data_IF_959355865626
#
_entry.id   IF_959355865626
#
_cell.length_a   1.000
_cell.length_b   1.000
_cell.length_c   1.000
_cell.angle_alpha   90.00
_cell.angle_beta   90.00
_cell.angle_gamma   90.00
#
_symmetry.space_group_name_H-M   'P 1'
#
loop_
_entity.id
_entity.type
_entity.pdbx_description
1 polymer ?
#
# COMPACT_ATOMS: atom_id res chain seq x y z
N UNK A 1 -0.28 -10.75 19.58
CA UNK A 1 -1.56 -11.65 19.27
C UNK A 1 -2.45 -11.05 18.12
N UNK A 2 -2.99 -12.22 17.73
CA UNK A 2 -3.81 -11.33 17.11
C UNK A 2 -5.21 -11.15 17.27
N UNK A 3 -5.84 -10.05 17.02
CA UNK A 3 -6.80 -9.18 17.43
C UNK A 3 -8.15 -9.68 17.62
N UNK A 4 -8.24 -9.93 16.10
CA UNK A 4 -9.53 -10.85 15.49
C UNK A 4 -9.85 -12.03 16.62
N UNK A 5 -8.62 -12.30 16.71
CA UNK A 5 -9.26 -13.60 18.15
C UNK A 5 -10.08 -13.15 18.94
N UNK A 6 -9.79 -11.72 19.81
CA UNK A 6 -10.70 -11.38 20.97
C UNK A 6 -11.84 -10.94 20.55
N UNK A 7 -11.78 -9.84 18.90
CA UNK A 7 -12.45 -8.77 18.22
C UNK A 7 -13.44 -10.04 17.42
N UNK A 8 -14.21 -10.85 17.72
CA UNK A 8 -14.40 -11.85 16.80
C UNK A 8 -15.40 -11.45 15.45
N UNK A 9 -16.05 -10.60 15.90
CA UNK A 9 -16.66 -9.64 14.53
C UNK A 9 -16.27 -9.16 13.24
N UNK A 10 -14.83 -8.95 14.04
CA UNK A 10 -14.17 -7.95 12.89
C UNK A 10 -13.85 -9.27 11.91
N UNK A 11 -13.34 -10.36 12.17
CA UNK A 11 -13.20 -11.56 11.23
C UNK A 11 -14.01 -11.58 10.10
N UNK A 12 -14.80 -10.97 10.05
CA UNK A 12 -15.65 -10.45 8.78
C UNK A 12 -15.47 -9.64 7.97
N UNK A 13 -14.71 -8.93 8.61
CA UNK A 13 -14.38 -7.35 7.58
C UNK A 13 -12.47 -7.51 7.54
N UNK A 14 -12.12 -7.44 8.41
CA UNK A 14 -10.72 -6.69 8.24
C UNK A 14 -9.72 -8.26 9.51
N UNK A 15 -10.01 -9.24 9.14
CA UNK A 15 -9.20 -10.76 9.34
C UNK A 15 -7.85 -10.18 9.56
N UNK A 16 -7.12 -10.96 10.68
CA UNK A 16 -5.54 -10.88 10.83
C UNK A 16 -5.39 -11.86 10.10
N UNK A 17 -4.65 -11.99 8.91
CA UNK A 17 -4.79 -12.96 7.99
C UNK A 17 -2.72 -13.36 7.95
N UNK A 18 -2.17 -12.43 7.85
CA UNK A 18 -0.93 -12.28 7.92
C UNK A 18 -0.37 -12.76 9.20
N UNK A 19 -1.45 -12.26 10.25
CA UNK A 19 -0.57 -12.65 11.78
C UNK A 19 -0.81 -11.38 12.11
N UNK A 20 0.36 -11.39 13.32
CA UNK A 20 0.70 -9.75 13.90
C UNK A 20 2.51 -9.53 14.24
N UNK A 21 3.00 -10.47 13.51
CA UNK A 21 4.62 -10.36 13.27
C UNK A 21 5.09 -9.50 13.02
N UNK A 22 4.68 -8.83 11.62
CA UNK A 22 5.10 -8.16 10.65
C UNK A 22 4.54 -6.35 11.17
N UNK A 23 3.37 -6.60 12.06
CA UNK A 23 3.16 -5.30 13.08
C UNK A 23 4.04 -5.12 14.06
N UNK A 24 4.13 -5.91 14.53
CA UNK A 24 5.62 -5.34 15.75
C UNK A 24 6.87 -5.46 15.18
N UNK A 25 7.12 -6.00 13.70
CA UNK A 25 8.38 -5.25 13.26
C UNK A 25 8.00 -3.87 12.49
N UNK A 26 7.35 -3.46 11.93
CA UNK A 26 6.28 -2.17 11.33
C UNK A 26 6.86 -1.08 12.72
N UNK A 27 5.92 -1.43 13.83
CA UNK A 27 5.76 -0.62 15.24
C UNK A 27 7.53 -0.25 15.71
N UNK A 28 8.10 -1.60 15.83
CA UNK A 28 9.51 -1.44 15.67
C UNK A 28 9.92 -0.80 14.80
N UNK A 29 9.95 -0.65 13.63
CA UNK A 29 10.62 0.21 12.51
C UNK A 29 10.80 1.66 13.06
N UNK A 30 9.13 2.37 12.99
CA UNK A 30 8.55 3.33 13.15
C UNK A 30 8.78 4.32 14.51
N UNK A 31 8.84 3.23 15.91
CA UNK A 31 9.57 3.90 16.97
C UNK A 31 11.01 3.99 16.85
N UNK A 32 11.69 2.97 16.18
CA UNK A 32 12.89 3.62 16.37
C UNK A 32 13.13 5.03 15.12
N UNK A 33 12.73 5.11 13.94
CA UNK A 33 12.86 6.23 13.41
C UNK A 33 12.24 7.60 14.51
N UNK A 34 11.19 7.50 15.03
CA UNK A 34 10.66 8.52 16.27
C UNK A 34 11.73 8.58 17.58
N UNK A 35 12.46 7.96 17.88
CA UNK A 35 12.86 8.39 19.18
C UNK A 35 14.52 7.51 18.79
N UNK A 36 14.82 7.23 17.91
CA UNK A 36 16.61 6.90 17.65
C UNK A 36 16.94 5.93 19.03
N UNK A 37 15.55 4.98 19.39
CA UNK A 37 16.12 4.10 21.05
C UNK A 37 16.77 2.85 20.04
N UNK A 38 17.82 3.02 20.65
CA UNK A 38 18.46 1.50 19.87
C UNK A 38 17.58 0.00 20.34
N UNK A 39 17.23 -0.13 21.67
CA UNK A 39 16.09 -0.94 22.18
C UNK A 39 15.45 -1.58 20.83
N UNK A 40 14.42 -0.52 20.18
CA UNK A 40 13.69 -1.06 18.47
C UNK A 40 14.33 -1.48 17.69
N UNK A 41 15.81 -0.49 17.48
CA UNK A 41 16.88 -1.17 16.23
C UNK A 41 17.37 -3.07 16.50
N UNK A 42 17.63 -3.11 17.53
CA UNK A 42 17.98 -4.66 17.67
C UNK A 42 16.82 -5.39 18.17
N UNK A 43 15.61 -4.81 18.47
CA UNK A 43 14.09 -5.38 17.83
C UNK A 43 14.33 -6.25 16.27
N UNK A 44 14.44 -5.31 15.71
CA UNK A 44 14.43 -5.59 14.10
C UNK A 44 15.22 -6.76 13.97
N UNK A 45 16.50 -6.27 14.30
CA UNK A 45 17.67 -7.31 14.18
C UNK A 45 17.59 -8.37 15.11
N UNK A 46 17.18 -8.79 16.11
CA UNK A 46 17.14 -10.03 16.47
C UNK A 46 16.10 -10.76 16.34
N UNK A 47 14.57 -10.33 15.90
CA UNK A 47 13.41 -10.90 15.60
C UNK A 47 12.73 -10.90 14.11
N UNK A 48 13.73 -10.34 13.31
CA UNK A 48 13.36 -9.95 11.38
C UNK A 48 13.58 -11.63 11.15
N UNK A 49 14.62 -12.82 11.46
CA UNK A 49 14.33 -14.17 11.06
C UNK A 49 13.21 -14.90 11.44
N UNK A 50 12.78 -14.60 12.65
CA UNK A 50 12.02 -15.43 12.96
C UNK A 50 10.37 -15.08 12.91
N UNK A 51 10.25 -13.64 12.78
CA UNK A 51 9.38 -12.96 11.95
C UNK A 51 8.62 -13.11 11.01
N UNK A 52 9.80 -13.33 9.89
CA UNK A 52 9.85 -13.70 8.68
C UNK A 52 10.27 -12.48 7.96
N UNK A 53 10.53 -10.96 8.57
CA UNK A 53 11.11 -9.37 8.09
C UNK A 53 12.25 -9.74 7.00
N UNK A 54 13.09 -10.64 7.14
CA UNK A 54 14.64 -11.00 6.76
C UNK A 54 13.96 -11.79 5.71
N UNK A 55 12.68 -13.02 5.77
CA UNK A 55 12.52 -14.21 4.77
C UNK A 55 11.95 -14.21 3.65
N UNK A 56 10.65 -13.13 3.99
CA UNK A 56 9.52 -13.18 3.19
C UNK A 56 9.59 -12.07 1.92
N UNK A 57 9.60 -12.79 0.59
CA UNK A 57 9.51 -11.83 -0.68
C UNK A 57 7.77 -11.38 -0.54
N UNK A 58 7.70 -10.07 -0.49
CA UNK A 58 6.19 -10.25 -0.34
C UNK A 58 5.70 -9.47 -1.45
N UNK A 59 5.11 -9.16 -2.14
CA UNK A 59 4.04 -8.27 -3.95
C UNK A 59 3.08 -7.57 -3.35
N UNK A 60 2.92 -7.35 -1.71
CA UNK A 60 1.70 -6.67 -1.79
C UNK A 60 2.60 -6.04 -0.28
N UNK A 61 1.62 -5.06 -0.07
CA UNK A 61 1.72 -3.97 0.79
C UNK A 61 0.42 -3.15 1.34
N UNK A 62 -0.36 -3.16 2.64
CA UNK A 62 -1.88 -2.40 2.80
C UNK A 62 -1.95 -3.04 3.94
N UNK A 63 -3.14 -2.92 4.79
CA UNK A 63 -3.69 -2.64 5.68
C UNK A 63 -3.35 -4.68 6.67
N UNK A 64 -3.61 -5.60 5.97
CA UNK A 64 -2.98 -6.29 6.91
C UNK A 64 -1.81 -6.92 6.53
N UNK A 65 -1.15 -6.80 5.74
CA UNK A 65 0.80 -7.03 5.43
C UNK A 65 1.79 -5.58 5.03
N UNK A 66 2.17 -5.81 6.19
CA UNK A 66 3.60 -4.81 6.51
C UNK A 66 4.99 -5.19 6.14
N UNK A 67 5.00 -6.01 5.68
CA UNK A 67 6.18 -6.82 5.29
C UNK A 67 7.52 -5.93 3.91
N UNK A 68 6.45 -5.76 3.31
CA UNK A 68 7.03 -4.68 2.21
C UNK A 68 7.67 -3.46 2.46
N UNK A 69 6.79 -2.76 3.58
CA UNK A 69 7.06 -1.41 4.37
C UNK A 69 8.22 -1.30 5.52
N UNK A 70 8.34 -2.17 6.51
CA UNK A 70 8.73 -2.99 7.02
C UNK A 70 10.26 -2.81 6.54
N UNK A 71 10.74 -3.65 5.49
CA UNK A 71 11.56 -3.65 4.77
C UNK A 71 12.35 -2.67 4.33
N UNK A 72 11.01 -1.97 3.35
CA UNK A 72 11.06 -0.39 3.07
C UNK A 72 12.11 1.03 3.73
N UNK A 73 11.47 0.36 5.27
CA UNK A 73 12.13 1.36 5.90
C UNK A 73 13.12 1.21 6.75
N UNK A 74 13.15 -0.18 6.66
CA UNK A 74 14.79 -0.65 7.37
C UNK A 74 15.57 -0.53 6.24
N UNK A 75 15.79 -0.71 5.04
CA UNK A 75 16.63 -0.77 3.90
C UNK A 75 16.96 0.68 4.00
N UNK A 76 16.08 2.18 4.54
CA UNK A 76 16.37 3.17 5.12
C UNK A 76 17.96 3.58 5.88
N UNK A 77 17.17 2.56 7.14
CA UNK A 77 18.20 2.89 8.05
C UNK A 77 19.41 2.39 7.91
N UNK A 78 20.02 0.96 6.95
CA UNK A 78 20.75 0.67 6.54
C UNK A 78 21.79 1.88 5.27
N UNK A 79 21.11 2.17 4.36
CA UNK A 79 21.68 3.01 3.47
C UNK A 79 22.20 4.67 4.28
N UNK A 80 21.36 4.75 5.41
CA UNK A 80 21.73 6.07 6.18
C UNK A 80 22.58 5.32 7.17
N UNK A 81 23.67 4.49 7.26
CA UNK A 81 24.74 4.13 8.33
C UNK A 81 24.21 3.61 9.37
N UNK A 82 23.16 3.99 9.86
CA UNK A 82 22.02 3.53 11.27
C UNK A 82 22.06 1.90 11.47
N UNK A 83 22.78 1.12 10.57
CA UNK A 83 22.44 -0.37 10.98
C UNK A 83 23.37 -0.09 12.31
N UNK A 84 24.57 0.31 12.05
CA UNK A 84 25.58 -0.03 13.07
C UNK A 84 25.85 -1.52 12.79
N UNK A 85 26.11 -2.44 14.03
CA UNK A 85 26.67 -4.11 14.20
C UNK A 85 25.28 -4.72 13.42
N UNK A 86 24.09 -4.27 13.51
CA UNK A 86 23.49 -5.08 12.35
C UNK A 86 23.25 -5.09 11.19
N UNK A 87 24.26 -4.24 10.43
CA UNK A 87 24.29 -3.93 8.54
C UNK A 87 23.57 -5.42 8.23
N UNK A 88 24.60 -6.43 8.61
CA UNK A 88 23.69 -8.00 7.95
C UNK A 88 22.72 -8.31 7.61
N UNK A 89 22.05 -8.06 8.73
CA UNK A 89 20.80 -8.44 9.17
C UNK A 89 19.72 -7.29 8.15
N UNK A 90 20.16 -6.13 8.38
CA UNK A 90 19.37 -5.19 7.43
C UNK A 90 19.36 -5.64 6.16
N UNK A 91 20.70 -5.50 5.66
CA UNK A 91 20.79 -6.18 3.77
C UNK A 91 20.20 -7.22 3.97
N UNK A 92 19.25 -8.21 4.58
CA UNK A 92 18.80 -9.41 3.97
C UNK A 92 17.16 -8.31 4.01
N UNK A 93 16.68 -7.53 4.94
CA UNK A 93 15.87 -6.64 4.41
C UNK A 93 15.84 -5.92 3.43
N UNK A 94 16.80 -5.08 3.50
CA UNK A 94 16.91 -4.36 2.01
C UNK A 94 16.74 -5.64 1.00
N UNK A 95 17.09 -6.40 0.65
CA UNK A 95 17.33 -7.63 -0.55
C UNK A 95 15.18 -7.53 -0.56
N UNK A 96 14.78 -7.93 0.34
CA UNK A 96 13.31 -8.35 0.34
C UNK A 96 12.41 -6.52 -0.08
N UNK A 97 13.18 -5.47 0.21
CA UNK A 97 12.58 -4.45 -0.16
C UNK A 97 12.74 -3.76 -1.43
N UNK A 98 14.05 -4.46 -1.72
CA UNK A 98 14.45 -5.03 -3.61
C UNK A 98 13.57 -5.73 -4.09
N UNK A 99 13.70 -6.74 -3.90
CA UNK A 99 12.26 -8.20 -4.47
C UNK A 99 10.82 -8.00 -4.89
N UNK A 100 10.27 -6.54 -3.77
CA UNK A 100 9.49 -6.06 -4.02
C UNK A 100 9.00 -4.90 -5.20
N UNK A 101 10.23 -4.31 -5.56
CA UNK A 101 10.10 -2.89 -5.95
C UNK A 101 10.63 -3.54 -7.58
N UNK A 102 11.16 -4.60 -7.95
CA UNK A 102 11.64 -5.10 -8.93
C UNK A 102 10.28 -6.10 -8.93
N UNK A 103 9.82 -6.76 -8.33
CA UNK A 103 8.59 -7.09 -8.95
C UNK A 103 7.08 -6.71 -9.30
N UNK A 104 7.22 -5.14 -8.57
CA UNK A 104 6.44 -3.76 -9.31
C UNK A 104 6.92 -3.70 -10.79
N UNK A 105 8.17 -4.02 -10.66
CA UNK A 105 8.83 -3.07 -12.14
C UNK A 105 8.26 -4.33 -13.36
N UNK A 106 8.35 -5.51 -13.03
CA UNK A 106 8.27 -6.54 -13.88
C UNK A 106 9.44 -6.93 -14.00
N UNK A 107 10.78 -6.71 -13.28
CA UNK A 107 11.77 -6.94 -13.75
C UNK A 107 12.64 -7.94 -12.57
N UNK A 108 11.63 -8.43 -11.91
CA UNK A 108 12.02 -9.34 -10.67
C UNK A 108 11.87 -11.23 -11.09
N UNK A 109 12.21 -12.15 -10.18
CA UNK A 109 12.00 -13.32 -10.11
C UNK A 109 10.85 -13.97 -10.43
N UNK A 110 9.95 -13.24 -9.83
CA UNK A 110 8.51 -13.55 -9.84
C UNK A 110 7.79 -11.71 -9.74
N UNK A 111 6.98 -11.51 -10.96
CA UNK A 111 6.49 -10.22 -11.08
C UNK A 111 4.46 -10.19 -11.06
N UNK A 112 4.55 -8.56 -10.13
CA UNK A 112 3.02 -9.22 -10.32
C UNK A 112 2.51 -8.62 -11.45
N UNK A 113 1.57 -9.25 -11.63
CA UNK A 113 0.31 -9.41 -13.38
C UNK A 113 -0.03 -7.72 -12.84
N UNK A 114 0.03 -7.34 -14.05
CA UNK A 114 -0.39 -5.84 -15.01
C UNK A 114 -1.21 -6.36 -15.96
N UNK A 115 -2.25 -5.34 -15.89
CA UNK A 115 -3.58 -5.23 -16.84
C UNK A 115 -3.34 -4.78 -18.35
N UNK A 116 -3.92 -5.37 -19.34
CA UNK A 116 -3.39 -4.37 -20.78
C UNK A 116 -2.83 -2.97 -20.78
N UNK A 117 -3.66 -2.22 -20.13
CA UNK A 117 -3.78 -0.79 -19.98
C UNK A 117 -2.12 -0.40 -18.88
N UNK A 118 -1.56 -1.81 -18.28
CA UNK A 118 -0.63 -1.45 -17.60
C UNK A 118 -0.41 -1.07 -16.09
N UNK A 119 -1.58 -1.25 -15.10
CA UNK A 119 -1.86 -1.40 -14.41
C UNK A 119 -1.58 -2.13 -13.56
N UNK A 120 -0.85 -2.48 -12.73
CA UNK A 120 -0.50 -3.31 -11.64
C UNK A 120 -1.76 -4.07 -10.87
N UNK A 121 -1.84 -5.52 -11.27
CA UNK A 121 -3.25 -6.17 -10.42
C UNK A 121 -2.81 -7.10 -9.42
N UNK A 122 -2.29 -7.24 -8.38
CA UNK A 122 -1.89 -7.85 -7.67
C UNK A 122 -3.31 -8.34 -6.27
N UNK A 123 -4.66 -8.43 -6.57
CA UNK A 123 -5.60 -8.64 -5.96
C UNK A 123 -6.75 -8.21 -6.86
N UNK A 124 -8.23 -8.94 -7.18
CA UNK A 124 -9.36 -8.77 -7.79
C UNK A 124 -10.18 -7.98 -7.04
N UNK A 125 -9.98 -7.75 -5.01
CA UNK A 125 -10.50 -7.34 -4.77
C UNK A 125 -9.79 -5.55 -4.05
N UNK A 126 -10.91 -4.50 -4.25
CA UNK A 126 -9.72 -3.45 -4.03
C UNK A 126 -8.14 -3.20 -4.54
N UNK A 127 -8.25 -3.31 -5.71
CA UNK A 127 -6.88 -3.59 -6.35
C UNK A 127 -6.05 -1.74 -6.13
N UNK A 128 -6.96 -0.84 -6.22
CA UNK A 128 -6.62 0.38 -6.23
C UNK A 128 -6.05 0.58 -4.73
N UNK A 129 -6.21 -0.06 -3.67
CA UNK A 129 -5.63 0.58 -2.67
C UNK A 129 -4.08 -0.70 -2.32
N UNK A 130 -3.73 -1.64 -3.39
CA UNK A 130 -2.81 -2.20 -3.63
C UNK A 130 -1.25 -1.13 -4.58
N UNK A 131 -2.38 -1.06 -5.23
CA UNK A 131 -1.56 0.38 -6.52
C UNK A 131 -1.46 1.42 -5.62
N UNK A 132 -2.31 1.95 -5.46
CA UNK A 132 -1.55 3.15 -4.32
C UNK A 132 -0.59 3.09 -3.68
N UNK A 133 -0.54 1.79 -2.64
CA UNK A 133 0.58 1.42 -1.34
C UNK A 133 1.55 1.29 -2.26
N UNK A 134 1.93 0.58 -3.70
CA UNK A 134 3.20 0.15 -3.66
C UNK A 134 3.59 1.48 -4.76
N UNK A 135 2.81 2.47 -5.11
CA UNK A 135 3.02 3.26 -5.33
C UNK A 135 3.53 4.34 -4.92
N UNK A 136 3.33 4.42 -3.72
CA UNK A 136 3.99 5.49 -2.48
C UNK A 136 5.13 4.77 -2.21
N UNK A 137 5.20 3.09 -1.46
CA UNK A 137 6.77 2.61 -1.67
C UNK A 137 7.69 2.91 -2.60
N UNK A 138 7.23 2.85 -4.13
CA UNK A 138 8.37 2.71 -5.19
C UNK A 138 8.53 4.92 -5.18
N UNK A 139 7.90 5.10 -4.76
CA UNK A 139 8.44 6.81 -4.90
C UNK A 139 9.44 6.53 -3.60
N UNK A 140 8.86 6.57 -2.33
CA UNK A 140 9.93 6.31 -0.97
C UNK A 140 11.11 5.81 -1.45
N UNK A 141 11.31 4.83 -1.84
CA UNK A 141 12.37 3.77 -1.82
C UNK A 141 13.13 4.51 -3.48
N UNK A 142 12.53 5.21 -4.91
CA UNK A 142 13.18 6.00 -4.89
C UNK A 142 14.17 7.44 -4.32
N UNK A 143 13.59 7.87 -3.96
CA UNK A 143 13.92 8.66 -2.78
C UNK A 143 15.13 8.27 -1.87
N UNK A 144 15.55 7.27 -1.54
CA UNK A 144 16.19 6.25 -0.62
C UNK A 144 17.45 6.09 -1.19
N UNK A 145 17.38 5.91 -2.15
CA UNK A 145 18.40 4.95 -3.76
C UNK A 145 19.04 6.33 -3.96
N UNK A 146 18.40 7.65 -4.11
CA UNK A 146 18.73 8.83 -4.58
C UNK A 146 19.71 9.30 -3.43
N UNK A 147 18.92 9.64 -2.63
CA UNK A 147 20.13 9.84 -1.03
C UNK A 147 20.98 9.27 -0.53
N UNK A 148 21.45 7.78 -1.42
CA UNK A 148 22.05 6.87 -0.73
C UNK A 148 23.14 7.00 -2.21
N UNK A 149 22.98 7.78 -3.29
CA UNK A 149 23.96 7.56 -4.71
C UNK A 149 23.78 5.88 -5.22
N UNK A 150 22.69 5.12 -4.69
CA UNK A 150 22.60 4.05 -5.37
C UNK A 150 21.44 3.66 -6.58
N UNK A 151 22.01 2.40 -6.91
CA UNK A 151 20.74 2.16 -8.01
C UNK A 151 20.14 0.68 -7.43
N UNK A 152 18.34 0.46 -7.82
CA UNK A 152 18.09 -1.12 -7.52
C UNK A 152 18.59 -2.05 -8.53
N UNK A 153 18.76 -3.04 -7.72
CA UNK A 153 19.35 -4.32 -8.72
C UNK A 153 18.22 -5.37 -8.87
N UNK A 154 17.97 -5.64 -10.07
CA UNK A 154 16.48 -6.39 -10.57
C UNK A 154 17.43 -7.62 -11.30
N UNK A 155 16.56 -9.28 -11.42
CA UNK A 155 17.11 -10.07 -11.86
C UNK A 155 17.41 -9.90 -13.68
N UNK A 156 16.31 -8.90 -14.38
CA UNK A 156 16.46 -8.25 -15.04
C UNK A 156 17.46 -7.07 -15.85
N UNK A 157 18.08 -6.76 -15.00
CA UNK A 157 18.63 -5.97 -14.61
C UNK A 157 18.70 -4.63 -13.86
N UNK A 158 19.56 -3.50 -13.66
CA UNK A 158 19.86 -2.33 -12.49
C UNK A 158 18.32 -1.76 -13.24
N UNK A 159 18.10 -0.76 -12.23
CA UNK A 159 17.21 0.06 -12.22
C UNK A 159 17.50 1.47 -11.44
N UNK A 160 17.48 2.31 -12.26
CA UNK A 160 17.80 3.85 -11.70
C UNK A 160 16.52 4.19 -10.80
N UNK A 161 16.89 5.09 -9.82
CA UNK A 161 15.57 6.16 -8.80
C UNK A 161 14.95 6.85 -9.88
N UNK A 162 15.66 7.20 -10.93
CA UNK A 162 14.23 7.79 -11.65
C UNK A 162 13.31 7.00 -12.32
N UNK A 163 13.93 5.71 -12.82
CA UNK A 163 12.86 4.78 -13.54
C UNK A 163 11.96 4.15 -12.28
N UNK A 164 11.90 3.83 -11.03
CA UNK A 164 11.08 3.93 -10.36
C UNK A 164 10.39 4.63 -10.31
N UNK A 165 10.88 6.01 -9.75
CA UNK A 165 9.87 6.99 -9.42
C UNK A 165 9.00 7.39 -11.14
N UNK A 166 9.29 6.87 -12.10
CA UNK A 166 8.47 7.43 -13.45
C UNK A 166 7.32 5.77 -13.50
N UNK A 167 7.87 4.63 -13.13
CA UNK A 167 7.04 3.58 -12.88
C UNK A 167 5.51 3.71 -11.78
N UNK A 168 6.08 4.87 -10.49
CA UNK A 168 5.23 4.83 -9.59
C UNK A 168 4.11 5.77 -9.98
N UNK A 169 4.72 6.74 -10.64
CA UNK A 169 3.91 8.05 -11.62
C UNK A 169 2.83 7.53 -12.81
N UNK A 170 3.41 6.28 -13.06
CA UNK A 170 2.84 5.81 -14.05
C UNK A 170 1.59 4.94 -13.50
N UNK A 171 1.42 4.79 -12.71
CA UNK A 171 0.89 4.03 -11.81
C UNK A 171 -0.54 5.26 -11.01
N UNK A 172 -0.21 6.23 -10.60
CA UNK A 172 -1.20 7.48 -10.57
C UNK A 172 -1.73 7.89 -11.43
N UNK A 173 -0.95 8.02 -12.71
CA UNK A 173 -1.51 8.64 -14.14
C UNK A 173 -2.54 7.94 -13.98
N UNK A 174 -2.40 6.50 -14.23
CA UNK A 174 -3.50 5.61 -14.73
C UNK A 174 -4.83 5.82 -13.53
N UNK A 175 -4.28 5.73 -12.20
CA UNK A 175 -5.99 6.16 -11.50
C UNK A 175 -6.35 7.51 -11.80
N UNK A 176 -5.62 8.65 -11.88
CA UNK A 176 -6.01 10.17 -12.90
C UNK A 176 -6.82 10.06 -13.54
N UNK A 177 -6.71 8.88 -15.03
CA UNK A 177 -7.43 8.89 -16.02
C UNK A 177 -6.61 8.43 -17.09
N UNK A 178 -5.27 8.32 -17.20
CA UNK A 178 -4.46 7.72 -18.38
C UNK A 178 -4.58 6.49 -18.25
N UNK A 179 -5.52 5.69 -18.98
CA UNK A 179 -5.90 4.54 -19.37
C UNK A 179 -6.86 4.13 -20.37
N UNK A 180 -6.83 2.71 -20.78
CA UNK A 180 -7.92 3.01 -21.96
C UNK A 180 -8.99 3.26 -22.18
N UNK A 181 -9.45 3.27 -20.76
CA UNK A 181 -11.09 3.97 -20.53
C UNK A 181 -11.27 5.24 -20.26
N UNK A 182 -10.02 6.17 -20.16
CA UNK A 182 -10.41 7.62 -20.25
C UNK A 182 -10.71 7.83 -19.24
N UNK A 183 -11.08 6.86 -18.00
CA UNK A 183 -11.65 7.25 -16.87
C UNK A 183 -10.84 7.80 -15.47
N UNK A 184 -11.22 8.53 -14.86
CA UNK A 184 -10.42 8.56 -13.52
C UNK A 184 -10.87 7.52 -12.90
N UNK A 185 -10.26 7.09 -11.69
CA UNK A 185 -10.84 6.40 -10.85
C UNK A 185 -10.70 7.27 -8.99
N UNK A 186 -10.25 8.77 -9.20
CA UNK A 186 -10.58 9.57 -8.41
C UNK A 186 -12.05 10.08 -8.62
N UNK A 187 -13.05 9.76 -7.29
CA UNK A 187 -13.90 10.29 -7.52
C UNK A 187 -14.17 11.87 -7.51
N UNK A 188 -14.67 13.25 -8.63
CA UNK A 188 -14.52 14.52 -8.34
C UNK A 188 -13.16 14.27 -9.46
N UNK A 189 -11.85 14.11 -10.10
CA UNK A 189 -11.43 14.42 -10.68
C UNK A 189 -11.46 14.19 -12.38
N UNK A 190 -10.88 15.21 -13.07
CA UNK A 190 -11.49 14.64 -14.30
C UNK A 190 -12.65 14.97 -14.59
N UNK A 191 -12.61 14.93 -16.54
CA UNK A 191 -13.90 14.67 -17.21
C UNK A 191 -15.16 13.65 -17.01
N UNK A 192 -14.57 12.27 -16.45
CA UNK A 192 -15.21 10.81 -16.20
C UNK A 192 -14.85 10.60 -15.23
N UNK A 193 -15.24 9.80 -14.29
CA UNK A 193 -15.17 8.96 -12.98
C UNK A 193 -16.32 8.49 -12.47
N UNK A 194 -15.73 7.49 -11.67
CA UNK A 194 -17.88 6.78 -10.68
C UNK A 194 -18.48 7.65 -10.30
N UNK A 195 -19.26 7.54 -10.76
CA UNK A 195 -20.96 8.17 -10.06
C UNK A 195 -21.56 7.21 -9.10
N UNK A 196 -21.64 6.59 -8.85
CA UNK A 196 -22.34 5.33 -8.03
C UNK A 196 -21.24 4.79 -7.27
N UNK A 197 -20.84 5.43 -5.76
CA UNK A 197 -19.61 5.00 -4.91
C UNK A 197 -20.73 4.09 -4.13
N UNK A 198 -20.04 3.03 -3.48
CA UNK A 198 -20.80 2.57 -2.60
C UNK A 198 -20.57 3.18 -1.12
N UNK A 199 -20.94 4.08 -0.77
CA UNK A 199 -21.04 5.11 0.65
C UNK A 199 -22.30 5.38 0.71
N UNK A 200 -22.51 5.51 2.00
CA UNK A 200 -23.56 5.81 2.53
C UNK A 200 -24.03 7.62 2.43
N UNK A 201 -23.21 8.38 2.51
CA UNK A 201 -22.93 9.94 2.96
C UNK A 201 -23.15 10.45 1.54
N UNK A 202 -22.71 9.47 0.40
CA UNK A 202 -22.73 10.34 -1.03
C UNK A 202 -24.20 9.85 -1.84
N UNK A 203 -24.86 8.86 -1.64
CA UNK A 203 -26.01 8.20 -2.02
C UNK A 203 -27.13 8.87 -1.27
N UNK A 204 -27.07 9.50 -0.38
CA UNK A 204 -28.30 10.01 0.56
C UNK A 204 -28.19 11.61 0.39
N UNK A 205 -29.65 12.12 -0.35
CA UNK A 205 -29.61 13.39 -0.51
C UNK A 205 -28.75 14.02 0.97
N UNK A 206 -28.35 15.13 1.09
CA UNK A 206 -27.89 15.99 2.29
C UNK A 206 -29.31 16.81 2.84
N UNK A 207 -29.32 16.59 4.34
CA UNK A 207 -30.13 16.91 4.75
C UNK A 207 -30.36 19.07 4.23
N UNK A 208 -29.49 19.37 3.81
CA UNK A 208 -29.27 21.19 3.48
C UNK A 208 -29.76 21.21 2.15
N UNK A 209 -30.02 20.41 1.60
CA UNK A 209 -31.02 20.09 -0.31
C UNK A 209 -31.97 19.64 -0.14
N UNK A 210 -32.39 18.63 1.07
CA UNK A 210 -34.32 18.06 1.45
C UNK A 210 -34.07 17.42 2.53
N UNK A 211 -34.54 18.06 3.54
CA UNK A 211 -35.18 18.11 5.22
C UNK A 211 -36.26 17.02 5.55
N UNK A 212 -36.25 16.30 4.58
CA UNK A 212 -37.39 15.42 4.56
C UNK A 212 -36.96 14.02 5.01
N UNK A 213 -37.41 13.26 6.54
CA UNK A 213 -36.90 12.34 7.23
C UNK A 213 -36.43 10.90 6.30
N UNK A 214 -35.46 10.90 6.84
CA UNK A 214 -34.55 9.79 6.02
C UNK A 214 -35.34 8.22 7.10
N UNK A 215 -35.51 7.62 7.17
CA UNK A 215 -36.06 6.53 8.31
C UNK A 215 -34.74 5.08 8.16
N UNK A 216 -34.34 4.84 8.96
CA UNK A 216 -32.97 3.92 9.90
C UNK A 216 -33.08 2.63 7.91
N UNK A 217 -34.07 2.21 7.91
CA UNK A 217 -34.11 1.61 6.31
C UNK A 217 -34.60 2.15 4.97
N UNK A 218 -34.72 3.98 5.13
CA UNK A 218 -35.13 4.58 3.89
C UNK A 218 -34.26 4.92 2.90
N UNK A 219 -32.71 4.25 3.68
CA UNK A 219 -31.69 5.18 2.29
C UNK A 219 -31.62 3.50 1.58
N UNK A 220 -32.22 2.43 2.05
CA UNK A 220 -32.10 1.39 1.46
C UNK A 220 -32.77 1.11 0.49
N UNK A 221 -34.18 1.37 0.95
CA UNK A 221 -35.49 1.86 0.09
C UNK A 221 -35.15 2.43 -1.36
N UNK A 222 -34.92 3.62 -0.93
CA UNK A 222 -34.80 4.66 -1.81
C UNK A 222 -33.28 4.93 -2.91
N UNK A 223 -32.23 4.82 -2.13
CA UNK A 223 -30.92 4.98 -2.49
C UNK A 223 -30.20 3.90 -2.88
N UNK A 224 -30.28 3.01 -2.15
CA UNK A 224 -29.22 1.88 -2.65
C UNK A 224 -29.38 0.87 -3.63
N UNK A 225 -30.28 0.81 -4.24
CA UNK A 225 -30.78 0.12 -5.20
C UNK A 225 -30.98 1.37 -6.78
N UNK A 226 -30.71 2.69 -6.28
CA UNK A 226 -30.62 3.81 -7.32
C UNK A 226 -29.90 4.11 -8.28
N UNK A 227 -30.46 3.44 -9.78
CA UNK A 227 -29.12 3.65 -10.58
C UNK A 227 -28.37 5.12 -11.61
N UNK A 228 -29.17 6.08 -10.84
CA UNK A 228 -28.16 7.60 -11.25
C UNK A 228 -27.60 7.38 -9.80
N UNK A 229 -26.44 8.81 -10.26
CA UNK A 229 -25.21 8.93 -10.10
C UNK A 229 -25.66 9.63 -8.28
N UNK A 230 -24.68 9.37 -7.06
CA UNK A 230 -24.81 9.62 -6.05
C UNK A 230 -25.20 11.12 -5.95
N UNK A 231 -26.08 11.47 -5.20
CA UNK A 231 -26.36 13.22 -5.02
C UNK A 231 -25.95 14.54 -4.41
N UNK A 232 -24.56 13.25 -3.90
CA UNK A 232 -23.27 14.06 -2.89
C UNK A 232 -22.28 13.77 -3.46
N UNK A 233 -21.45 14.63 -4.23
CA UNK A 233 -20.00 14.65 -4.65
C UNK A 233 -18.92 13.72 -3.52
N UNK A 234 -18.46 13.00 -3.34
CA UNK A 234 -17.55 12.06 -2.43
C UNK A 234 -16.25 12.83 -2.30
N UNK A 235 -15.86 14.08 -2.05
CA UNK A 235 -14.63 14.98 -1.76
C UNK A 235 -14.26 14.96 -0.59
#
# INVERSE_FOLDING_TARGET
>A
GKYDSSITVAQKYYRSISGYNDELLWAAAWLYQASNNQYYLNYLANNGDSMGGTGWGMTEFGWDVKYSGVQTLVAKFLMQGKAGQHAAVFEKYSVKAEYFMCSCLGKGSRNVQKTPGGLIFPQKWNNMQFVTSASFLATVYSDYLTSAGKTLTCASGNVAPSELLSFAKSQVDYILGDNPRATSYMVGYGNNYPQQVHHRGSSIVSIKKDSSFVSCRGGYATWFSRKASDPNLLT
#
